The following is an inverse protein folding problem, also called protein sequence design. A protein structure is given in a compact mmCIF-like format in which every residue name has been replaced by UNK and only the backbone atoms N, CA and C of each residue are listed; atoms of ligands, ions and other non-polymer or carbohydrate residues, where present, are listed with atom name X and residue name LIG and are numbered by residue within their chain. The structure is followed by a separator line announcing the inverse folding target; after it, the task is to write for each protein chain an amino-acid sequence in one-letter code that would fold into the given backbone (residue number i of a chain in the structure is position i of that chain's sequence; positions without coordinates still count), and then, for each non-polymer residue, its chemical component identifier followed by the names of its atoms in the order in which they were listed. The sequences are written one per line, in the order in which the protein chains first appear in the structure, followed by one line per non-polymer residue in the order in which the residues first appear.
data_IF_885050236175
#
_entry.id   IF_885050236175
#
_cell.length_a   1.000
_cell.length_b   1.000
_cell.length_c   1.000
_cell.angle_alpha   90.00
_cell.angle_beta   90.00
_cell.angle_gamma   90.00
#
_symmetry.space_group_name_H-M   'P 1'
#
loop_
_entity.id
_entity.type
_entity.pdbx_description
1 polymer ?
#
# COMPACT_ATOMS: atom_id res chain seq x y z
N UNK A 1 -14.61 0.30 -24.91
CA UNK A 1 -15.22 -0.28 -24.17
C UNK A 1 -15.27 0.23 -22.41
N UNK A 2 -16.82 0.59 -22.05
CA UNK A 2 -16.31 1.57 -21.05
C UNK A 2 -16.02 0.49 -19.84
N UNK A 3 -15.04 1.27 -19.28
CA UNK A 3 -14.65 0.47 -18.12
C UNK A 3 -15.66 0.73 -16.97
N UNK A 4 -15.88 0.00 -16.06
CA UNK A 4 -17.15 0.61 -15.48
C UNK A 4 -16.83 0.92 -14.10
N UNK A 5 -17.49 1.88 -13.33
CA UNK A 5 -16.89 2.18 -12.32
C UNK A 5 -16.76 1.67 -10.70
N UNK A 6 -15.89 1.67 -10.03
CA UNK A 6 -16.11 0.47 -9.22
C UNK A 6 -16.99 1.44 -7.74
N UNK A 7 -17.64 0.29 -7.62
CA UNK A 7 -18.82 0.57 -6.48
C UNK A 7 -18.35 0.27 -5.04
N UNK A 8 -17.19 -0.55 -5.02
CA UNK A 8 -16.76 -0.32 -3.92
C UNK A 8 -15.10 -0.41 -3.78
N UNK A 9 -14.75 -0.04 -2.70
CA UNK A 9 -13.09 0.21 -2.65
C UNK A 9 -11.89 -1.44 -2.89
N UNK A 10 -12.97 -2.41 -3.27
CA UNK A 10 -12.03 -3.73 -3.65
C UNK A 10 -12.19 -4.21 -4.83
N UNK A 11 -13.09 -2.98 -5.42
CA UNK A 11 -13.00 -3.46 -7.36
C UNK A 11 -12.13 -2.23 -8.15
N UNK A 12 -11.41 -1.73 -7.01
CA UNK A 12 -10.01 -0.78 -7.28
C UNK A 12 -8.76 -1.86 -7.45
N UNK A 13 -8.36 -1.92 -8.82
CA UNK A 13 -6.96 -2.46 -8.99
C UNK A 13 -5.97 -2.05 -7.99
N UNK A 14 -5.97 -0.67 -7.95
CA UNK A 14 -4.68 -0.05 -6.45
C UNK A 14 -4.84 -0.83 -5.38
N UNK A 15 -6.37 -1.32 -4.90
CA UNK A 15 -6.50 -1.85 -3.80
C UNK A 15 -6.19 -3.19 -3.65
N UNK A 16 -6.85 -3.49 -4.51
CA UNK A 16 -6.13 -5.50 -4.59
C UNK A 16 -4.79 -5.27 -4.76
N UNK A 17 -4.07 -4.73 -5.64
CA UNK A 17 -2.26 -5.05 -5.55
C UNK A 17 -2.06 -4.55 -4.11
N UNK A 18 -2.30 -3.66 -3.68
CA UNK A 18 -1.23 -3.27 -2.22
C UNK A 18 -2.24 -4.20 -0.98
N UNK A 19 -3.57 -4.79 -0.97
CA UNK A 19 -3.50 -6.13 -0.29
C UNK A 19 -2.77 -7.16 -0.80
N UNK A 20 -3.00 -7.73 -1.99
CA UNK A 20 -1.76 -8.29 -2.04
C UNK A 20 -0.47 -8.23 -1.34
N UNK A 21 0.29 -7.04 -1.49
CA UNK A 21 1.80 -6.60 -0.91
C UNK A 21 1.32 -6.90 0.70
N UNK A 22 0.61 -6.34 1.12
CA UNK A 22 0.00 -7.01 2.91
C UNK A 22 0.19 -8.19 2.94
N UNK A 23 -0.39 -9.29 2.53
CA UNK A 23 -0.21 -10.36 2.27
C UNK A 23 0.97 -11.46 2.16
N UNK A 24 1.92 -10.70 1.06
CA UNK A 24 3.84 -10.98 1.26
C UNK A 24 4.24 -10.40 2.28
N UNK A 25 3.89 -9.21 3.08
CA UNK A 25 4.55 -8.70 3.95
C UNK A 25 4.54 -9.32 4.84
N UNK A 26 3.98 -10.37 5.17
CA UNK A 26 2.99 -11.02 6.65
C UNK A 26 3.86 -12.36 6.60
N UNK A 27 3.97 -12.74 4.94
CA UNK A 27 4.68 -13.95 4.98
C UNK A 27 5.73 -13.66 5.35
N UNK A 28 6.50 -12.91 4.73
CA UNK A 28 7.86 -12.77 4.73
C UNK A 28 8.44 -12.35 6.28
N UNK A 29 7.49 -11.38 6.85
CA UNK A 29 7.73 -10.92 8.26
C UNK A 29 7.49 -12.27 9.03
N UNK A 30 6.87 -13.29 8.86
CA UNK A 30 7.00 -14.56 9.89
C UNK A 30 8.00 -15.01 10.09
N UNK A 31 9.10 -14.75 9.16
CA UNK A 31 10.53 -15.74 9.29
C UNK A 31 11.30 -14.56 9.90
N UNK A 32 11.17 -13.29 10.37
CA UNK A 32 12.13 -12.52 11.22
C UNK A 32 12.38 -13.42 12.71
N UNK A 33 13.49 -13.02 13.46
CA UNK A 33 13.66 -13.50 14.48
C UNK A 33 12.34 -12.94 15.27
N UNK A 34 12.53 -13.58 16.24
CA UNK A 34 11.27 -13.61 17.14
C UNK A 34 11.77 -12.35 17.77
N UNK A 35 12.73 -12.19 18.40
CA UNK A 35 13.27 -10.60 18.90
C UNK A 35 12.15 -9.53 18.38
N UNK A 36 12.55 -9.49 16.76
CA UNK A 36 12.02 -8.53 16.18
C UNK A 36 9.77 -8.29 16.35
N UNK A 37 9.20 -9.20 17.27
CA UNK A 37 7.61 -9.50 16.92
C UNK A 37 7.28 -7.36 17.96
N UNK A 38 8.20 -7.53 18.53
CA UNK A 38 7.62 -5.84 18.88
C UNK A 38 8.65 -4.46 18.44
N UNK A 39 9.06 -4.72 16.92
CA UNK A 39 9.97 -4.32 16.51
C UNK A 39 9.63 -3.88 15.00
N UNK A 40 10.80 -4.62 14.22
CA UNK A 40 10.65 -4.40 12.59
C UNK A 40 9.28 -5.21 12.18
N UNK A 41 9.06 -6.58 13.05
CA UNK A 41 8.12 -7.40 12.58
C UNK A 41 6.36 -6.22 12.52
N UNK A 42 6.06 -5.63 13.84
CA UNK A 42 5.28 -4.93 14.09
C UNK A 42 4.94 -3.29 13.14
N UNK A 43 6.19 -2.85 12.76
CA UNK A 43 6.02 -1.74 12.16
C UNK A 43 5.75 -1.85 11.16
N UNK A 44 6.52 -3.12 10.11
CA UNK A 44 6.80 -3.12 8.77
C UNK A 44 5.03 -3.52 8.67
N UNK A 45 4.27 -4.46 9.37
CA UNK A 45 3.04 -4.85 9.32
C UNK A 45 1.89 -4.04 9.19
N UNK A 46 2.12 -2.97 10.26
CA UNK A 46 1.15 -1.56 10.35
C UNK A 46 1.82 -0.91 9.28
N UNK A 47 2.76 -0.52 9.25
CA UNK A 47 2.60 0.45 7.53
C UNK A 47 1.90 -0.15 6.47
N UNK A 48 2.70 -1.61 6.23
CA UNK A 48 1.88 -2.24 4.88
C UNK A 48 0.14 -1.97 5.10
N UNK A 49 -0.41 -2.49 6.03
CA UNK A 49 -1.87 -2.29 6.52
C UNK A 49 -2.48 -0.89 6.21
N UNK A 50 -1.77 0.03 6.35
CA UNK A 50 -1.78 1.56 6.31
C UNK A 50 -2.26 1.68 4.51
N UNK A 51 -1.77 0.68 3.86
CA UNK A 51 -2.01 1.44 2.47
C UNK A 51 -3.09 1.21 1.99
N UNK A 52 -3.78 -0.10 2.16
CA UNK A 52 -4.85 -0.53 1.54
C UNK A 52 -5.80 -0.18 2.80
N UNK A 53 -6.02 0.11 3.85
CA UNK A 53 -6.86 1.19 4.56
C UNK A 53 -6.73 2.19 4.31
N UNK A 54 -6.12 2.69 3.55
CA UNK A 54 -6.32 4.41 3.71
C UNK A 54 -6.89 4.69 2.08
N UNK A 55 -6.62 3.77 1.35
CA UNK A 55 -6.92 3.68 0.41
C UNK A 55 -8.49 3.20 0.28
N UNK A 56 -9.16 2.16 1.20
CA UNK A 56 -10.49 2.62 1.24
C UNK A 56 -11.31 3.39 1.97
N UNK A 57 -10.46 3.79 3.06
CA UNK A 57 -11.54 5.16 3.46
C UNK A 57 -11.46 6.39 2.56
N UNK A 58 -10.46 6.70 1.95
CA UNK A 58 -10.48 7.53 0.60
C UNK A 58 -11.50 7.45 -0.49
N UNK A 59 -11.73 6.27 -0.70
CA UNK A 59 -12.78 5.63 -1.52
C UNK A 59 -13.99 6.24 -1.04
N UNK A 60 -14.26 5.77 0.11
CA UNK A 60 -15.78 6.45 0.87
C UNK A 60 -15.49 7.77 1.18
N UNK A 61 -15.15 8.68 0.90
CA UNK A 61 -15.14 10.60 0.82
C UNK A 61 -15.57 10.67 -0.30
N UNK A 62 -16.32 11.74 -0.10
CA UNK A 62 -17.52 12.24 -0.78
C UNK A 62 -16.98 13.78 -1.61
N UNK A 63 -15.78 14.54 -0.97
CA UNK A 63 -15.31 15.30 -1.86
C UNK A 63 -13.62 14.51 -2.42
N UNK A 64 -13.30 15.42 -3.68
CA UNK A 64 -11.95 15.32 -3.95
C UNK A 64 -10.74 15.27 -3.04
N UNK A 65 -11.00 16.63 -2.33
CA UNK A 65 -9.86 17.13 -1.61
C UNK A 65 -9.28 16.39 -0.27
N UNK A 66 -10.90 15.66 0.03
CA UNK A 66 -10.91 14.59 1.10
C UNK A 66 -10.31 12.91 0.75
N UNK A 67 -10.64 13.00 -0.33
CA UNK A 67 -10.43 11.84 -1.02
C UNK A 67 -8.61 11.58 -1.11
N UNK A 68 -8.33 12.83 -1.71
CA UNK A 68 -6.43 12.73 -1.69
C UNK A 68 -5.67 12.37 -0.64
N UNK A 69 -6.23 13.46 0.45
CA UNK A 69 -5.67 13.39 1.86
C UNK A 69 -5.37 12.00 2.15
N UNK A 70 -6.64 11.11 2.11
CA UNK A 70 -6.21 9.61 2.57
C UNK A 70 -5.93 9.26 1.87
N UNK A 71 -5.37 9.10 -0.11
CA UNK A 71 -4.58 8.56 -0.60
C UNK A 71 -3.04 9.30 -0.24
N UNK A 72 -3.15 10.07 -0.12
CA UNK A 72 -1.60 10.70 -0.04
C UNK A 72 -1.00 10.06 1.82
N UNK A 73 -1.91 9.55 2.25
CA UNK A 73 -1.53 8.94 3.74
C UNK A 73 -1.27 7.96 3.16
N UNK A 74 -1.27 6.93 2.44
CA UNK A 74 -1.36 5.67 1.77
C UNK A 74 -0.23 5.69 0.65
N UNK A 75 0.35 7.04 0.04
CA UNK A 75 1.65 7.00 -0.13
C UNK A 75 3.09 6.99 0.89
N UNK A 76 2.08 8.28 2.13
CA UNK A 76 3.29 7.82 3.04
C UNK A 76 3.84 6.85 3.45
N UNK A 77 2.51 6.27 3.55
CA UNK A 77 2.62 4.49 4.09
C UNK A 77 3.42 3.58 3.58
N UNK A 78 3.81 3.69 2.26
CA UNK A 78 4.43 2.79 1.23
C UNK A 78 5.55 3.44 1.32
N UNK A 79 6.50 4.74 0.83
CA UNK A 79 7.72 5.25 1.76
C UNK A 79 8.09 4.84 2.98
N UNK A 80 7.43 4.33 3.71
CA UNK A 80 7.62 3.90 5.24
C UNK A 80 8.04 2.37 5.14
N UNK A 81 6.96 1.98 4.45
CA UNK A 81 7.82 0.31 3.97
C UNK A 81 8.81 0.43 3.00
N UNK A 82 8.87 1.06 2.04
CA UNK A 82 10.28 1.02 1.00
C UNK A 82 11.44 0.74 2.34
N UNK A 83 11.31 2.46 3.33
CA UNK A 83 12.57 1.91 4.50
C UNK A 83 12.81 0.56 4.63
N UNK A 84 11.55 0.18 5.53
CA UNK A 84 11.76 -0.87 6.23
C UNK A 84 11.95 -2.19 5.20
N UNK A 85 12.05 -2.42 4.03
CA UNK A 85 12.65 -3.25 2.88
C UNK A 85 14.12 -3.40 2.85
N UNK A 86 14.75 -1.81 2.92
CA UNK A 86 16.17 -1.61 2.77
C UNK A 86 16.75 -2.07 4.38
N UNK A 87 16.12 -2.00 5.61
CA UNK A 87 16.39 -2.32 6.50
C UNK A 87 16.40 -4.26 6.54
N UNK A 88 14.99 -4.33 6.37
CA UNK A 88 15.13 -6.11 5.96
C UNK A 88 16.54 -6.66 5.18
N UNK A 89 16.73 -6.01 4.23
CA UNK A 89 18.09 -6.32 3.30
C UNK A 89 19.37 -6.21 3.70
N UNK A 90 19.17 -5.09 4.72
CA UNK A 90 20.87 -4.85 4.92
C UNK A 90 21.14 -5.74 6.38
N UNK A 91 19.99 -5.79 7.29
CA UNK A 91 20.19 -7.10 8.43
C UNK A 91 19.63 -8.66 8.16
N UNK A 92 19.75 -8.63 6.85
CA UNK A 92 19.93 -10.37 6.58
C UNK A 92 18.39 -10.62 6.93
N UNK A 93 17.24 -10.40 6.70
CA UNK A 93 16.38 -10.66 7.14
C UNK A 93 15.38 -11.59 6.57
N UNK A 94 15.82 -11.43 5.22
CA UNK A 94 15.20 -12.40 4.09
C UNK A 94 15.37 -11.39 2.31
N UNK A 95 14.85 -12.20 1.59
CA UNK A 95 14.53 -11.40 -0.01
C UNK A 95 13.82 -10.80 0.01
N UNK A 96 14.20 -9.58 -0.67
CA UNK A 96 12.87 -8.59 -0.67
C UNK A 96 12.59 -7.70 -2.25
N UNK A 97 12.70 -8.88 -2.79
CA UNK A 97 12.53 -9.17 -4.44
C UNK A 97 11.48 -8.48 -4.85
N UNK A 98 10.63 -9.51 -4.82
CA UNK A 98 9.07 -9.54 -4.87
C UNK A 98 8.18 -8.30 -4.23
N UNK A 99 8.46 -7.99 -3.22
CA UNK A 99 8.16 -6.72 -2.38
C UNK A 99 8.24 -5.96 -2.88
N UNK A 100 10.07 -5.05 -3.28
CA UNK A 100 10.38 -4.37 -3.76
C UNK A 100 9.55 -4.16 -5.31
N UNK A 101 9.39 -4.82 -5.99
CA UNK A 101 8.63 -4.71 -6.97
C UNK A 101 7.22 -4.57 -7.28
N UNK A 102 6.91 -5.36 -5.97
CA UNK A 102 4.78 -4.57 -5.71
C UNK A 102 5.18 -3.54 -5.03
N UNK A 103 5.73 -2.79 -3.98
CA UNK A 103 5.69 -1.59 -3.95
C UNK A 103 5.74 -0.48 -4.95
N UNK A 104 7.05 -0.60 -6.01
CA UNK A 104 6.64 -0.03 -6.96
C UNK A 104 5.42 0.35 -7.71
N UNK A 105 5.01 -0.98 -8.20
CA UNK A 105 3.86 -1.39 -8.81
C UNK A 105 2.39 -0.50 -8.03
N UNK A 106 2.13 -0.99 -6.75
CA UNK A 106 1.48 -0.13 -6.23
C UNK A 106 1.42 1.39 -6.06
N UNK A 107 2.87 1.80 -5.76
CA UNK A 107 2.93 3.44 -6.18
C UNK A 107 2.84 4.29 -7.28
N UNK A 108 3.06 3.16 -8.25
CA UNK A 108 2.04 4.00 -10.00
C UNK A 108 1.18 4.00 -10.07
N UNK A 109 0.59 2.71 -9.50
CA UNK A 109 -0.86 2.77 -9.73
C UNK A 109 -1.87 3.79 -8.71
N UNK A 110 -1.55 4.06 -7.33
CA UNK A 110 -1.57 5.08 -6.21
C UNK A 110 -1.63 6.04 -7.23
N UNK A 111 -0.68 6.57 -7.86
CA UNK A 111 -0.21 8.21 -8.21
C UNK A 111 -1.20 8.20 -8.99
N UNK A 112 -1.45 7.25 -10.33
CA UNK A 112 -2.77 7.28 -11.46
C UNK A 112 -4.28 7.40 -10.66
N UNK A 113 -4.25 6.82 -9.75
CA UNK A 113 -5.60 6.90 -9.40
C UNK A 113 -5.81 8.24 -8.62
N UNK A 114 -4.80 8.87 -8.00
CA UNK A 114 -4.57 10.40 -7.23
C UNK A 114 -4.68 10.98 -8.42
N UNK A 115 -3.54 11.43 -9.50
CA UNK A 115 -4.33 12.17 -10.59
C UNK A 115 -5.41 11.98 -11.18
N UNK A 116 -5.95 10.85 -11.62
CA UNK A 116 -7.52 10.74 -12.46
C UNK A 116 -8.36 11.53 -11.07
N UNK A 117 -8.54 11.50 -9.63
CA UNK A 117 -9.28 12.05 -8.77
C UNK A 117 -8.67 13.64 -9.08
N UNK A 118 -7.47 13.97 -9.16
CA UNK A 118 -6.99 15.72 -9.15
C UNK A 118 -7.37 16.34 -10.91
N UNK A 119 -7.93 15.62 -11.45
CA UNK A 119 -7.91 16.15 -12.57
C UNK A 119 -9.97 15.84 -13.06
N UNK A 120 -10.82 15.41 -12.28
CA UNK A 120 -12.03 15.39 -12.42
C UNK A 120 -12.31 14.11 -13.06
N UNK A 121 -11.57 13.63 -13.18
CA UNK A 121 -12.00 11.72 -13.71
C UNK A 121 -12.21 10.74 -12.49
N UNK A 122 -13.37 9.74 -13.22
CA UNK A 122 -14.01 8.96 -12.00
C UNK A 122 -13.09 7.77 -12.05
N UNK A 123 -12.79 7.18 -10.88
CA UNK A 123 -12.00 6.02 -10.65
C UNK A 123 -12.30 4.76 -10.85
#
# INVERSE_FOLDING_TARGET
MTREKAKRFSDLIVWQKAHQFVLDVYRLSSEFPKTEIYGLTSQIRRAAVSVPGNIAEGFRKQTNPEKLRFLNIAQGSLEECRYYLILIRDLGYGSTEKLDWQLVEVSKLLQGYSKAIRTGGSA
#
